data_IF_489121977357
#
_entry.id   IF_489121977357
#
_cell.length_a   1.000
_cell.length_b   1.000
_cell.length_c   1.000
_cell.angle_alpha   90.00
_cell.angle_beta   90.00
_cell.angle_gamma   90.00
#
_symmetry.space_group_name_H-M   'P 1'
#
loop_
_entity.id
_entity.type
_entity.pdbx_description
1 polymer ?
#
# COMPACT_ATOMS: atom_id res chain seq x y z
N UNK A 1 -5.72 -6.78 8.87
CA UNK A 1 -3.97 -6.81 8.43
C UNK A 1 -3.90 -6.07 7.37
N UNK A 2 -3.69 -5.23 6.55
CA UNK A 2 -4.05 -4.58 5.19
C UNK A 2 -2.96 -4.78 4.18
N UNK A 3 -2.63 -5.95 4.03
CA UNK A 3 -1.50 -6.62 3.11
C UNK A 3 -0.08 -5.26 2.79
N UNK A 4 -0.49 -4.07 3.41
CA UNK A 4 0.56 -3.36 3.74
C UNK A 4 1.28 -3.65 4.22
N UNK A 5 2.72 -2.79 4.24
CA UNK A 5 3.80 -3.10 5.46
C UNK A 5 3.43 -1.95 6.27
N UNK A 6 3.75 -2.64 7.14
CA UNK A 6 2.76 -1.54 8.57
C UNK A 6 4.39 -0.80 9.62
N UNK A 7 4.16 0.51 9.96
CA UNK A 7 5.39 1.31 11.24
C UNK A 7 5.80 -0.02 11.76
N UNK A 8 6.73 -0.06 11.78
CA UNK A 8 7.47 -1.15 13.16
C UNK A 8 7.04 -0.73 14.13
N UNK A 9 6.39 -1.77 15.25
CA UNK A 9 5.90 -1.59 16.66
C UNK A 9 7.03 -1.49 17.32
N UNK A 10 7.20 -0.16 18.26
CA UNK A 10 8.99 -0.28 18.78
C UNK A 10 8.72 -1.14 20.15
N UNK A 11 7.34 -1.25 20.83
CA UNK A 11 7.16 -2.13 21.76
C UNK A 11 8.03 -2.97 22.03
N UNK A 12 8.18 -4.55 21.72
CA UNK A 12 8.92 -5.65 21.58
C UNK A 12 10.47 -5.58 21.03
N UNK A 13 10.44 -4.40 20.12
CA UNK A 13 12.00 -3.77 19.37
C UNK A 13 12.62 -3.58 20.77
N UNK A 14 12.13 -2.14 21.43
CA UNK A 14 12.84 -1.90 22.87
C UNK A 14 13.50 -2.95 23.82
N UNK A 15 12.55 -3.96 24.05
CA UNK A 15 13.15 -5.50 24.74
C UNK A 15 14.57 -6.28 24.10
N UNK A 16 14.26 -5.85 22.78
CA UNK A 16 15.57 -6.67 22.04
C UNK A 16 16.52 -5.80 21.70
N UNK A 17 16.56 -4.85 22.02
CA UNK A 17 17.60 -3.63 21.98
C UNK A 17 18.33 -3.29 23.52
N UNK A 18 16.99 -3.00 24.38
CA UNK A 18 17.37 -3.22 25.96
C UNK A 18 18.51 -4.67 26.09
N UNK A 19 18.12 -5.77 25.64
CA UNK A 19 19.19 -7.10 25.83
C UNK A 19 20.34 -6.76 24.96
N UNK A 20 20.34 -6.36 23.78
CA UNK A 20 21.92 -6.15 23.06
C UNK A 20 22.44 -5.38 23.87
N UNK A 21 22.11 -3.53 24.20
CA UNK A 21 22.79 -3.63 24.87
C UNK A 21 23.64 -3.88 26.04
N UNK A 22 23.22 -4.79 26.87
CA UNK A 22 23.33 -5.54 28.29
C UNK A 22 24.33 -6.93 27.88
N UNK A 23 24.16 -7.46 26.34
CA UNK A 23 25.08 -8.75 25.76
C UNK A 23 26.61 -7.73 25.50
N UNK A 24 27.35 -7.63 26.33
CA UNK A 24 28.72 -6.39 25.97
C UNK A 24 29.82 -7.30 25.26
N UNK A 25 29.33 -8.77 25.54
CA UNK A 25 30.31 -9.96 25.22
C UNK A 25 29.92 -10.92 23.98
N UNK A 26 29.14 -10.37 23.20
CA UNK A 26 27.99 -11.22 22.35
C UNK A 26 27.80 -10.06 20.87
N UNK A 27 28.10 -10.07 20.12
CA UNK A 27 27.62 -9.83 18.61
C UNK A 27 26.20 -9.77 18.80
N UNK A 28 25.35 -9.08 18.29
CA UNK A 28 24.03 -9.25 17.85
C UNK A 28 23.47 -8.61 16.88
N UNK A 29 22.59 -9.59 15.98
CA UNK A 29 22.37 -9.36 14.56
C UNK A 29 21.00 -9.20 14.37
N UNK A 30 20.44 -8.37 13.91
CA UNK A 30 19.03 -8.18 13.61
C UNK A 30 19.13 -9.19 12.15
N UNK A 31 17.93 -10.16 11.70
CA UNK A 31 17.49 -10.60 10.20
C UNK A 31 16.37 -10.05 9.97
N UNK A 32 16.24 -9.26 8.96
CA UNK A 32 15.14 -8.86 8.45
C UNK A 32 14.56 -9.86 7.54
N UNK A 33 13.34 -10.40 7.76
CA UNK A 33 12.40 -11.75 7.00
C UNK A 33 11.72 -11.11 6.28
N UNK A 34 11.32 -11.31 5.19
CA UNK A 34 9.68 -11.19 4.74
C UNK A 34 9.34 -12.67 4.10
N UNK A 35 7.67 -13.01 4.73
CA UNK A 35 7.08 -13.86 4.09
C UNK A 35 6.20 -13.65 3.68
N UNK A 36 6.01 -13.87 2.24
CA UNK A 36 5.07 -14.03 1.46
C UNK A 36 4.02 -15.35 1.21
N UNK A 37 2.62 -14.90 1.38
CA UNK A 37 1.70 -15.89 1.09
C UNK A 37 0.77 -15.56 -0.41
N UNK A 38 0.86 -16.73 -1.54
CA UNK A 38 -0.05 -16.61 -2.06
C UNK A 38 -1.41 -16.93 -1.84
N UNK A 39 -1.88 -17.35 -0.81
CA UNK A 39 -3.39 -17.17 -0.34
C UNK A 39 -3.28 -17.55 1.37
N UNK A 40 -4.04 -16.59 1.99
CA UNK A 40 -4.43 -16.53 3.33
C UNK A 40 -5.23 -17.23 4.22
N UNK A 41 -5.32 -18.02 4.95
CA UNK A 41 -6.28 -18.64 5.62
C UNK A 41 -7.39 -18.06 6.54
N UNK A 42 -6.95 -16.92 7.02
CA UNK A 42 -7.66 -15.77 7.76
C UNK A 42 -8.64 -14.67 7.13
N UNK A 43 -8.57 -14.80 5.72
CA UNK A 43 -9.05 -13.94 4.90
C UNK A 43 -10.43 -13.12 5.83
N UNK A 44 -11.64 -14.29 5.52
CA UNK A 44 -12.86 -13.78 6.57
C UNK A 44 -12.63 -13.49 7.72
N UNK A 45 -11.95 -13.40 8.59
CA UNK A 45 -11.70 -12.62 9.62
C UNK A 45 -11.14 -11.32 9.92
N UNK A 46 -10.31 -11.10 8.28
CA UNK A 46 -9.58 -9.83 8.07
C UNK A 46 -10.72 -9.00 7.40
N UNK A 47 -11.61 -9.73 6.87
CA UNK A 47 -12.36 -8.81 5.65
C UNK A 47 -13.81 -8.09 6.66
N UNK A 48 -13.70 -8.85 7.88
CA UNK A 48 -14.96 -8.62 8.65
C UNK A 48 -14.28 -7.76 9.67
N UNK A 49 -13.45 -7.41 10.51
CA UNK A 49 -12.41 -7.23 10.77
C UNK A 49 -12.29 -5.14 9.98
N UNK A 50 -12.01 -5.13 8.46
CA UNK A 50 -12.05 -3.83 8.12
C UNK A 50 -13.10 -3.49 8.08
N UNK A 51 -14.41 -4.16 8.20
CA UNK A 51 -15.91 -3.87 7.65
C UNK A 51 -16.52 -3.09 8.84
N UNK A 52 -15.96 -3.05 10.14
CA UNK A 52 -16.22 -2.73 11.47
C UNK A 52 -16.28 -3.49 12.39
N UNK A 53 -16.14 -4.61 12.28
CA UNK A 53 -16.08 -6.11 12.83
C UNK A 53 -15.10 -5.67 13.72
N UNK A 54 -15.70 -6.60 15.25
CA UNK A 54 -14.37 -6.69 15.95
C UNK A 54 -13.39 -7.55 15.72
N UNK A 55 -12.12 -7.55 16.50
CA UNK A 55 -11.40 -8.33 16.11
C UNK A 55 -11.43 -9.99 17.35
N UNK A 56 -11.54 -10.71 16.29
CA UNK A 56 -11.65 -12.01 16.87
C UNK A 56 -10.18 -12.46 17.44
N UNK A 57 -9.92 -13.29 18.51
CA UNK A 57 -8.73 -14.09 19.12
C UNK A 57 -8.95 -14.76 17.95
N UNK A 58 -7.85 -15.22 17.49
CA UNK A 58 -7.58 -16.20 16.55
C UNK A 58 -7.26 -17.44 17.55
N UNK A 59 -8.30 -18.53 16.84
CA UNK A 59 -7.87 -19.59 17.17
C UNK A 59 -7.13 -20.41 15.97
N UNK A 60 -6.04 -20.43 15.88
CA UNK A 60 -4.79 -20.96 15.00
C UNK A 60 -4.97 -22.97 14.84
N UNK A 61 -4.85 -23.01 16.50
CA UNK A 61 -5.47 -24.47 16.70
C UNK A 61 -6.97 -24.89 16.20
N UNK A 62 -7.75 -24.40 16.28
CA UNK A 62 -9.24 -24.75 15.44
C UNK A 62 -8.95 -24.30 14.19
N UNK A 63 -8.83 -23.68 13.30
CA UNK A 63 -9.02 -23.40 11.78
C UNK A 63 -7.97 -24.01 11.55
N UNK A 64 -6.74 -25.27 12.44
CA UNK A 64 -6.16 -26.20 11.59
C UNK A 64 -6.51 -27.58 11.65
N UNK A 65 -7.95 -27.92 12.54
CA UNK A 65 -8.58 -28.90 13.18
C UNK A 65 -9.85 -29.05 11.97
N UNK A 66 -9.87 -27.61 10.92
CA UNK A 66 -11.00 -28.57 9.89
C UNK A 66 -10.86 -29.02 8.63
N UNK A 67 -10.89 -30.28 8.42
CA UNK A 67 -11.09 -30.88 7.13
C UNK A 67 -10.71 -30.45 5.96
N UNK A 68 -11.53 -29.39 5.64
CA UNK A 68 -11.75 -28.62 4.26
C UNK A 68 -10.52 -27.04 4.61
N UNK A 69 -9.45 -27.28 5.46
CA UNK A 69 -8.47 -25.98 5.12
C UNK A 69 -7.58 -27.10 5.23
N UNK A 70 -7.23 -28.44 5.81
CA UNK A 70 -6.01 -28.84 4.96
C UNK A 70 -6.59 -29.70 3.69
N UNK A 71 -7.53 -29.26 2.95
CA UNK A 71 -8.09 -30.10 1.74
C UNK A 71 -7.75 -28.90 0.81
N UNK A 72 -7.66 -27.59 1.20
CA UNK A 72 -7.13 -26.65 0.36
C UNK A 72 -6.05 -25.86 -0.21
N UNK A 73 -6.11 -25.82 -1.82
CA UNK A 73 -4.97 -25.11 -2.18
C UNK A 73 -4.34 -23.98 -1.76
N UNK A 74 -3.20 -23.69 -1.13
CA UNK A 74 -2.47 -22.31 0.11
C UNK A 74 -1.45 -21.67 -1.07
N UNK A 75 -1.06 -22.57 -2.28
CA UNK A 75 -0.23 -21.68 -3.44
C UNK A 75 1.51 -22.05 -2.63
N UNK A 76 1.85 -20.92 -3.06
CA UNK A 76 3.48 -21.40 -2.24
C UNK A 76 3.75 -19.70 -1.21
N UNK A 77 4.76 -20.65 -0.15
CA UNK A 77 5.31 -19.69 0.54
C UNK A 77 6.60 -19.02 0.15
N UNK A 78 6.73 -17.90 0.58
CA UNK A 78 8.31 -16.80 -0.16
C UNK A 78 8.73 -16.83 1.22
N UNK A 79 10.13 -16.90 1.58
CA UNK A 79 10.82 -16.55 2.50
C UNK A 79 12.23 -15.89 2.07
N UNK A 80 12.13 -14.55 2.71
CA UNK A 80 13.23 -13.84 1.98
C UNK A 80 13.77 -13.03 2.93
N UNK A 81 15.23 -13.05 2.65
CA UNK A 81 16.10 -12.28 3.84
C UNK A 81 17.02 -10.76 3.09
N UNK A 82 16.67 -10.07 4.28
CA UNK A 82 17.13 -8.62 4.02
C UNK A 82 18.38 -8.74 4.47
N UNK A 83 19.62 -7.62 4.41
CA UNK A 83 20.38 -7.40 4.40
C UNK A 83 20.50 -7.21 6.05
N UNK A 84 21.20 -8.28 6.68
CA UNK A 84 21.48 -8.75 7.96
C UNK A 84 22.24 -7.41 8.74
N UNK A 85 21.98 -6.65 9.88
CA UNK A 85 21.95 -5.65 10.61
C UNK A 85 23.03 -5.75 11.59
N UNK A 86 24.01 -5.79 11.90
CA UNK A 86 24.80 -5.88 12.76
C UNK A 86 24.32 -4.51 13.73
N UNK A 87 24.57 -5.59 15.35
CA UNK A 87 23.41 -4.20 16.18
C UNK A 87 25.05 -3.04 16.67
N UNK A 88 25.66 -3.27 16.87
CA UNK A 88 27.06 -2.34 17.44
C UNK A 88 27.38 -1.06 15.54
N UNK A 89 27.00 -1.74 14.51
CA UNK A 89 27.21 -0.90 13.15
C UNK A 89 25.66 0.44 13.52
N UNK A 90 25.11 -0.60 13.67
CA UNK A 90 23.60 0.65 13.79
C UNK A 90 23.79 1.39 15.38
N UNK A 91 24.16 1.11 15.98
CA UNK A 91 25.04 2.08 17.39
C UNK A 91 26.09 3.27 17.57
N UNK A 92 26.73 2.28 16.10
CA UNK A 92 27.85 3.38 15.85
C UNK A 92 27.09 4.43 15.19
N UNK A 93 26.79 4.67 14.45
CA UNK A 93 25.55 5.28 13.01
C UNK A 93 24.56 6.08 13.85
N UNK A 94 24.32 5.39 14.70
CA UNK A 94 23.21 6.29 15.56
C UNK A 94 24.05 7.03 16.54
N UNK A 95 24.87 7.31 17.47
CA UNK A 95 25.13 7.61 18.56
C UNK A 95 26.73 8.48 18.12
N UNK A 96 27.42 7.91 17.02
CA UNK A 96 28.72 7.95 16.77
C UNK A 96 29.82 7.15 17.73
N UNK A 97 30.63 7.22 16.87
CA UNK A 97 31.53 5.68 17.30
C UNK A 97 32.42 6.04 18.76
N UNK A 98 32.91 7.38 19.10
CA UNK A 98 33.02 7.22 20.67
C UNK A 98 31.72 7.01 21.15
N UNK A 99 31.06 7.52 21.49
CA UNK A 99 29.99 6.89 22.25
C UNK A 99 29.24 5.67 22.18
N UNK A 100 29.56 4.86 21.36
CA UNK A 100 28.75 3.76 20.99
C UNK A 100 30.10 3.04 21.87
N UNK A 101 31.29 3.34 22.24
CA UNK A 101 32.25 2.27 22.69
C UNK A 101 31.53 2.28 24.25
N UNK A 102 30.85 3.21 24.86
CA UNK A 102 30.36 3.26 26.31
C UNK A 102 29.10 2.81 25.95
N UNK A 103 28.56 1.73 26.04
CA UNK A 103 27.31 1.11 26.30
C UNK A 103 26.95 1.84 27.66
N UNK A 104 27.45 2.13 28.32
CA UNK A 104 26.94 2.53 29.79
C UNK A 104 26.52 4.00 29.60
N UNK A 105 25.30 4.04 30.30
CA UNK A 105 24.41 5.35 30.89
C UNK A 105 23.36 5.62 29.06
N UNK A 106 23.25 4.88 28.21
CA UNK A 106 22.60 5.09 27.27
C UNK A 106 21.25 5.84 27.73
N UNK A 107 21.16 6.86 27.37
CA UNK A 107 20.22 8.11 27.87
C UNK A 107 18.78 8.05 27.14
N UNK A 108 17.60 7.81 27.84
CA UNK A 108 16.08 7.80 27.29
C UNK A 108 16.10 8.00 25.95
N UNK A 109 16.91 9.38 25.55
CA UNK A 109 16.35 9.86 24.12
C UNK A 109 17.19 8.76 23.23
N UNK A 110 18.58 8.58 23.40
CA UNK A 110 19.48 8.01 22.72
C UNK A 110 18.74 6.47 22.79
N UNK A 111 18.13 5.86 23.71
CA UNK A 111 17.28 4.56 23.57
C UNK A 111 16.47 4.42 22.37
N UNK A 112 15.73 5.77 22.49
CA UNK A 112 14.56 5.73 21.65
C UNK A 112 15.06 5.89 20.23
N UNK A 113 16.01 6.89 20.08
CA UNK A 113 16.38 6.59 18.28
C UNK A 113 17.34 5.66 17.87
N UNK A 114 17.24 4.74 18.90
CA UNK A 114 18.40 3.29 18.72
C UNK A 114 17.19 2.20 18.01
N UNK A 115 16.16 2.27 19.43
CA UNK A 115 15.15 1.27 18.64
C UNK A 115 14.15 2.34 17.46
N UNK A 116 14.12 3.38 17.42
CA UNK A 116 13.61 4.10 16.17
C UNK A 116 14.60 3.09 14.67
N UNK A 117 15.85 3.77 14.42
CA UNK A 117 16.47 3.58 13.78
C UNK A 117 16.61 2.18 12.97
N UNK A 118 16.67 1.29 14.50
CA UNK A 118 16.81 -0.30 13.85
C UNK A 118 15.34 -0.44 13.32
N UNK A 119 14.69 0.08 14.22
CA UNK A 119 12.95 -0.28 13.68
C UNK A 119 12.58 0.00 12.13
N UNK A 120 12.89 0.85 11.69
CA UNK A 120 12.80 1.82 10.04
C UNK A 120 13.58 0.50 9.22
N UNK A 121 14.97 0.97 9.89
CA UNK A 121 16.11 -0.10 9.04
C UNK A 121 15.51 -1.49 8.84
N UNK A 122 15.20 -2.22 9.75
CA UNK A 122 14.47 -3.66 9.77
C UNK A 122 13.47 -3.24 8.56
N UNK A 123 12.26 -2.73 8.52
CA UNK A 123 11.36 -2.74 7.91
C UNK A 123 11.64 -2.62 6.71
N UNK A 124 12.73 -1.73 6.32
CA UNK A 124 12.93 -0.95 5.11
C UNK A 124 13.37 -2.27 4.13
N UNK A 125 14.22 -3.07 5.16
CA UNK A 125 14.76 -4.30 4.49
C UNK A 125 13.91 -5.13 4.20
N UNK A 126 12.80 -5.46 5.13
CA UNK A 126 11.75 -6.44 4.70
C UNK A 126 11.28 -5.58 3.37
N UNK A 127 10.57 -4.33 3.46
CA UNK A 127 10.01 -4.30 2.06
C UNK A 127 10.93 -4.17 0.78
N UNK A 128 12.12 -4.20 1.20
CA UNK A 128 12.90 -4.25 -0.39
C UNK A 128 13.18 -5.48 -0.88
N UNK A 129 12.85 -6.39 -0.16
CA UNK A 129 13.18 -7.92 -0.57
C UNK A 129 11.82 -8.66 0.05
N UNK A 130 10.69 -8.27 -0.12
CA UNK A 130 9.22 -8.37 -0.37
C UNK A 130 9.57 -9.07 -1.87
N UNK A 131 8.68 -10.39 -1.96
CA UNK A 131 8.85 -10.77 -3.33
C UNK A 131 6.99 -10.23 -4.27
N UNK A 132 7.33 -10.16 -5.58
CA UNK A 132 6.29 -10.05 -6.21
C UNK A 132 5.74 -11.28 -6.61
N UNK A 133 4.35 -11.81 -5.84
CA UNK A 133 4.15 -13.05 -5.57
C UNK A 133 3.13 -12.83 -6.78
N UNK A 134 2.86 -14.69 -7.73
CA UNK A 134 1.72 -14.23 -9.51
C UNK A 134 -0.03 -14.09 -8.30
N UNK A 135 0.00 -13.91 -7.16
CA UNK A 135 -1.58 -13.82 -6.05
C UNK A 135 -1.19 -12.59 -6.51
N UNK A 136 -0.41 -11.95 -5.79
CA UNK A 136 -0.43 -10.42 -5.14
C UNK A 136 -0.26 -9.70 -6.82
N UNK A 137 0.02 -10.12 -8.14
CA UNK A 137 0.18 -9.89 -9.51
C UNK A 137 -1.68 -9.93 -10.15
N UNK A 138 -1.79 -10.88 -10.01
CA UNK A 138 -3.38 -11.19 -10.45
C UNK A 138 -4.60 -10.51 -9.89
N UNK A 139 -3.83 -10.35 -8.83
CA UNK A 139 -5.38 -9.11 -7.77
C UNK A 139 -5.11 -7.82 -8.02
N UNK A 140 -3.74 -7.56 -8.01
CA UNK A 140 -3.39 -6.23 -8.37
C UNK A 140 -4.00 -5.97 -9.78
N UNK A 141 -3.47 -6.42 -11.11
CA UNK A 141 -4.11 -6.55 -12.46
C UNK A 141 -6.02 -6.51 -12.96
N UNK A 142 -6.27 -7.40 -11.75
CA UNK A 142 -7.69 -7.58 -11.58
C UNK A 142 -8.89 -6.06 -11.12
N UNK A 143 -7.78 -5.81 -10.32
CA UNK A 143 -8.37 -4.84 -9.41
C UNK A 143 -8.11 -3.25 -9.75
N UNK A 144 -7.09 -2.74 -10.68
CA UNK A 144 -6.87 -1.78 -11.21
C UNK A 144 -7.48 -1.87 -12.87
N UNK A 145 -8.28 -2.92 -13.07
CA UNK A 145 -9.30 -2.82 -14.32
C UNK A 145 -10.45 -2.34 -14.04
N UNK A 146 -10.86 -1.31 -14.11
CA UNK A 146 -12.01 -0.69 -14.32
C UNK A 146 -13.13 -0.46 -15.05
N UNK A 147 -13.32 -1.88 -15.62
CA UNK A 147 -14.84 -2.55 -16.20
C UNK A 147 -15.18 -3.28 -15.70
N UNK A 148 -16.47 -3.81 -16.04
CA UNK A 148 -16.93 -4.94 -15.06
C UNK A 148 -16.70 -6.37 -15.14
N UNK A 149 -15.73 -6.41 -15.70
CA UNK A 149 -14.89 -7.98 -16.03
C UNK A 149 -13.59 -7.79 -16.62
N UNK A 150 -12.82 -8.68 -16.86
CA UNK A 150 -11.53 -8.78 -17.59
C UNK A 150 -11.44 -9.97 -18.37
N UNK A 151 -11.08 -9.92 -19.94
CA UNK A 151 -10.83 -11.43 -20.56
C UNK A 151 -9.52 -11.31 -20.23
N UNK A 152 -9.43 -12.93 -20.32
CA UNK A 152 -7.98 -13.69 -20.15
C UNK A 152 -6.97 -12.89 -20.58
N UNK A 153 -7.12 -12.68 -22.28
CA UNK A 153 -6.04 -11.72 -22.72
C UNK A 153 -5.33 -10.54 -22.67
N UNK A 154 -6.64 -9.79 -21.24
CA UNK A 154 -6.33 -8.69 -21.41
C UNK A 154 -5.89 -8.55 -19.35
N UNK A 155 -6.32 -9.77 -18.87
CA UNK A 155 -5.46 -10.51 -17.28
C UNK A 155 -4.14 -10.04 -17.40
N UNK A 156 -3.41 -10.86 -18.74
CA UNK A 156 -2.08 -11.36 -19.14
C UNK A 156 -1.32 -9.95 -19.88
N UNK A 157 -2.28 -9.13 -20.58
CA UNK A 157 -1.64 -7.76 -20.76
C UNK A 157 -1.21 -7.32 -19.78
N UNK A 158 -1.95 -7.09 -19.15
CA UNK A 158 -1.84 -5.75 -17.82
C UNK A 158 -0.80 -6.60 -16.38
N UNK A 159 -0.80 -7.49 -16.49
CA UNK A 159 0.08 -8.67 -15.55
C UNK A 159 1.53 -8.39 -15.97
N UNK A 160 1.61 -8.31 -17.52
CA UNK A 160 2.72 -8.27 -17.91
C UNK A 160 3.39 -7.04 -17.88
N UNK A 161 2.32 -6.07 -18.36
CA UNK A 161 2.65 -4.34 -18.03
C UNK A 161 3.20 -4.07 -16.26
N UNK A 162 1.97 -4.84 -15.22
CA UNK A 162 2.86 -4.15 -14.03
C UNK A 162 4.23 -4.93 -13.93
N UNK A 163 4.36 -6.38 -14.08
CA UNK A 163 6.19 -7.18 -14.59
C UNK A 163 6.78 -6.47 -14.57
N UNK A 164 6.59 -5.97 -15.71
CA UNK A 164 7.40 -4.94 -16.65
C UNK A 164 8.23 -3.78 -15.98
N UNK A 165 6.98 -2.90 -15.28
CA UNK A 165 6.93 -1.86 -14.69
C UNK A 165 8.01 -2.15 -12.70
N UNK A 166 7.08 -3.39 -12.34
CA UNK A 166 8.30 -3.71 -10.95
C UNK A 166 9.90 -4.15 -11.17
N UNK A 167 9.74 -4.74 -12.77
CA UNK A 167 11.29 -5.16 -12.73
C UNK A 167 11.89 -3.74 -13.13
N UNK A 168 11.53 -2.97 -13.94
CA UNK A 168 12.22 -1.49 -13.92
C UNK A 168 12.69 -1.09 -12.49
N UNK A 169 11.60 -1.31 -11.43
CA UNK A 169 12.39 -0.95 -9.94
C UNK A 169 12.95 -1.66 -9.43
N UNK A 170 13.43 -2.92 -9.67
CA UNK A 170 14.34 -3.67 -9.22
C UNK A 170 14.01 -4.74 -8.04
N UNK A 171 12.52 -4.86 -8.04
CA UNK A 171 11.59 -5.85 -7.35
C UNK A 171 11.73 -6.96 -7.28
N UNK A 172 11.72 -7.78 -6.41
CA UNK A 172 12.21 -9.21 -6.42
C UNK A 172 11.20 -9.74 -7.27
N UNK A 173 11.03 -10.72 -8.01
CA UNK A 173 10.34 -11.56 -8.52
C UNK A 173 10.30 -12.75 -8.29
N UNK A 174 9.16 -13.60 -8.18
CA UNK A 174 8.96 -15.09 -8.02
C UNK A 174 9.64 -15.79 -9.13
N UNK A 175 10.26 -16.37 -9.18
CA UNK A 175 11.10 -17.29 -10.25
C UNK A 175 10.04 -17.98 -10.75
N UNK A 176 8.67 -18.54 -10.29
CA UNK A 176 7.67 -19.05 -11.05
C UNK A 176 6.91 -18.41 -11.62
N UNK A 177 6.81 -17.09 -11.60
CA UNK A 177 6.31 -15.54 -12.12
C UNK A 177 6.60 -15.67 -13.96
N UNK A 178 8.05 -16.26 -14.04
CA UNK A 178 8.91 -15.63 -15.15
C UNK A 178 8.97 -17.21 -16.04
N UNK A 179 8.87 -16.70 -17.48
CA UNK A 179 8.62 -17.48 -18.51
C UNK A 179 10.42 -18.03 -18.42
N UNK A 180 10.65 -18.85 -19.41
CA UNK A 180 11.98 -19.18 -19.81
C UNK A 180 12.73 -18.44 -20.22
N UNK A 181 12.51 -17.22 -20.97
CA UNK A 181 13.22 -15.87 -21.25
C UNK A 181 13.55 -15.43 -20.16
N UNK A 182 13.59 -15.63 -19.28
CA UNK A 182 13.37 -14.76 -17.44
C UNK A 182 12.74 -13.81 -17.45
N UNK A 183 12.04 -13.17 -18.78
CA UNK A 183 11.57 -12.19 -18.65
C UNK A 183 10.30 -11.63 -18.56
N UNK A 184 9.60 -12.55 -19.42
CA UNK A 184 7.50 -12.52 -20.00
C UNK A 184 7.49 -13.03 -18.86
N UNK A 185 6.07 -12.91 -18.98
CA UNK A 185 5.12 -13.79 -17.59
C UNK A 185 4.91 -14.59 -18.44
N UNK A 186 4.95 -15.78 -16.79
CA UNK A 186 4.71 -17.19 -17.39
C UNK A 186 2.69 -17.29 -17.28
N UNK A 187 1.95 -17.61 -18.48
CA UNK A 187 0.61 -17.41 -18.13
C UNK A 187 0.18 -18.62 -17.54
N UNK A 188 0.69 -19.96 -17.19
CA UNK A 188 0.19 -20.78 -16.50
C UNK A 188 0.33 -20.82 -14.69
N UNK A 189 1.32 -19.76 -14.64
CA UNK A 189 1.23 -19.40 -13.07
C UNK A 189 0.10 -18.12 -13.16
N UNK A 190 0.29 -17.36 -13.66
CA UNK A 190 -1.08 -16.40 -13.71
C UNK A 190 -2.53 -17.46 -13.44
N UNK A 191 -2.59 -18.35 -14.47
CA UNK A 191 -3.99 -19.10 -14.26
C UNK A 191 -4.08 -19.99 -12.64
N UNK A 192 -2.86 -20.58 -12.08
CA UNK A 192 -2.83 -20.70 -11.04
C UNK A 192 -3.20 -20.39 -10.07
N UNK A 193 -2.80 -19.26 -10.27
CA UNK A 193 -3.24 -18.02 -9.17
C UNK A 193 -4.80 -17.46 -9.15
N UNK A 194 -5.00 -17.49 -10.07
CA UNK A 194 -6.34 -17.01 -10.43
C UNK A 194 -7.42 -18.67 -9.92
N UNK A 195 -6.83 -20.00 -10.18
CA UNK A 195 -7.20 -20.90 -9.65
C UNK A 195 -7.57 -20.88 -8.01
N UNK A 196 -6.59 -20.69 -7.56
CA UNK A 196 -6.50 -20.08 -5.76
C UNK A 196 -7.59 -19.30 -5.37
N UNK A 197 -8.08 -17.84 -6.40
CA UNK A 197 -9.30 -17.20 -6.18
C UNK A 197 -10.57 -17.25 -6.68
N UNK A 198 -10.21 -18.47 -7.66
CA UNK A 198 -11.84 -19.15 -7.40
C UNK A 198 -11.82 -20.45 -6.45
N UNK A 199 -10.81 -21.15 -6.01
CA UNK A 199 -11.30 -22.16 -4.52
C UNK A 199 -11.47 -20.99 -3.81
N UNK A 200 -11.18 -19.89 -3.52
CA UNK A 200 -11.56 -19.13 -2.89
C UNK A 200 -12.84 -18.53 -2.51
N UNK A 201 -13.82 -18.45 -3.66
CA UNK A 201 -14.21 -18.03 -4.11
C UNK A 201 -14.62 -16.14 -4.40
N UNK A 202 -12.97 -15.71 -4.36
CA UNK A 202 -12.99 -13.86 -4.04
C UNK A 202 -12.67 -13.74 -5.97
N UNK A 203 -13.01 -14.66 -6.81
CA UNK A 203 -12.77 -14.33 -8.60
C UNK A 203 -14.16 -15.16 -8.97
N UNK A 204 -14.61 -14.83 -9.67
CA UNK A 204 -16.00 -15.63 -10.61
C UNK A 204 -15.62 -15.35 -12.27
N UNK A 205 -16.20 -16.70 -12.86
CA UNK A 205 -16.01 -16.49 -14.67
C UNK A 205 -17.30 -15.80 -14.70
N UNK A 206 -17.72 -15.28 -15.49
CA UNK A 206 -19.05 -14.80 -15.83
C UNK A 206 -19.50 -15.43 -17.02
N UNK A 207 -20.70 -16.00 -16.99
CA UNK A 207 -21.81 -16.89 -17.64
C UNK A 207 -21.47 -15.94 -19.19
N UNK A 208 -20.86 -16.40 -20.02
CA UNK A 208 -20.43 -15.77 -21.60
C UNK A 208 -20.63 -17.07 -22.30
N UNK A 209 -22.03 -16.77 -23.39
CA UNK A 209 -22.16 -18.24 -24.05
C UNK A 209 -21.18 -18.12 -25.48
N UNK A 210 -19.79 -18.89 -25.41
CA UNK A 210 -19.05 -18.46 -26.11
C UNK A 210 -17.75 -17.67 -26.43
N UNK A 211 -16.47 -17.72 -26.86
CA UNK A 211 -15.59 -16.57 -26.74
C UNK A 211 -14.54 -17.11 -25.49
N UNK A 212 -13.95 -15.84 -25.17
CA UNK A 212 -12.39 -16.06 -24.31
C UNK A 212 -13.07 -16.05 -22.82
N UNK A 213 -12.60 -16.93 -21.55
CA UNK A 213 -13.03 -16.63 -20.37
C UNK A 213 -13.02 -15.22 -20.22
N UNK A 214 -14.16 -14.69 -19.05
CA UNK A 214 -14.42 -12.82 -19.01
C UNK A 214 -14.40 -13.10 -16.99
N UNK A 215 -13.62 -12.74 -16.31
CA UNK A 215 -13.31 -12.57 -14.94
C UNK A 215 -13.59 -12.00 -14.16
N UNK A 216 -14.88 -11.97 -13.34
CA UNK A 216 -14.99 -10.81 -12.01
C UNK A 216 -14.96 -11.03 -11.13
N UNK A 217 -14.63 -9.36 -10.34
CA UNK A 217 -14.46 -9.47 -8.83
C UNK A 217 -15.48 -9.28 -8.23
N UNK A 218 -16.67 -9.70 -7.29
CA UNK A 218 -17.66 -9.38 -6.66
C UNK A 218 -16.98 -8.47 -5.58
N UNK A 219 -18.30 -7.52 -5.99
CA UNK A 219 -17.78 -5.94 -5.05
C UNK A 219 -17.68 -6.69 -3.37
N UNK A 220 -17.93 -7.28 -2.75
CA UNK A 220 -18.32 -7.76 -1.51
C UNK A 220 -16.33 -8.56 -1.17
N UNK A 221 -15.90 -9.37 -2.34
CA UNK A 221 -14.97 -9.49 -2.16
C UNK A 221 -13.34 -8.67 -2.57
N UNK A 222 -13.79 -7.67 -3.36
CA UNK A 222 -12.23 -6.57 -3.61
C UNK A 222 -11.50 -6.34 -2.42
N UNK A 223 -12.33 -5.99 -1.17
CA UNK A 223 -11.72 -5.71 0.10
C UNK A 223 -10.56 -7.02 0.35
N UNK A 224 -11.02 -7.99 0.31
CA UNK A 224 -10.11 -9.11 0.69
C UNK A 224 -8.79 -9.60 -0.66
N UNK A 225 -9.42 -9.00 -1.86
CA UNK A 225 -8.24 -9.56 -2.96
C UNK A 225 -7.37 -8.20 -3.11
N UNK A 226 -7.67 -7.08 -2.56
CA UNK A 226 -7.18 -5.86 -2.09
C UNK A 226 -5.75 -6.47 -1.35
N UNK A 227 -5.64 -7.00 -0.02
CA UNK A 227 -4.82 -7.56 0.52
C UNK A 227 -3.87 -8.17 0.08
N UNK A 228 -3.75 -9.03 -1.25
CA UNK A 228 -3.14 -9.27 -2.09
C UNK A 228 -2.20 -7.76 -3.53
N UNK A 229 -3.12 -7.26 -3.43
CA UNK A 229 -2.50 -6.18 -4.27
C UNK A 229 -1.77 -5.10 -3.66
N UNK A 230 -2.12 -5.03 -2.26
CA UNK A 230 -1.20 -4.22 -1.51
C UNK A 230 0.38 -4.76 -1.03
N UNK A 231 0.31 -6.13 -1.30
CA UNK A 231 1.47 -6.76 -1.12
C UNK A 231 2.28 -5.76 -2.20
N UNK A 232 1.95 -5.37 -3.11
CA UNK A 232 2.70 -4.61 -4.43
C UNK A 232 2.73 -3.49 -4.63
N UNK A 233 2.28 -2.63 -3.49
CA UNK A 233 1.73 -1.38 -4.15
C UNK A 233 2.44 -0.12 -3.52
N UNK A 234 3.32 -1.08 -3.05
CA UNK A 234 4.52 -0.13 -2.35
C UNK A 234 5.70 0.89 -3.53
N UNK A 235 5.94 -0.39 -4.44
CA UNK A 235 6.25 -0.08 -5.48
C UNK A 235 5.74 0.95 -6.43
N UNK A 236 4.58 0.74 -6.70
CA UNK A 236 3.45 1.17 -7.54
C UNK A 236 3.23 3.03 -6.84
N UNK A 237 3.79 3.03 -5.43
CA UNK A 237 3.06 4.53 -5.13
C UNK A 237 3.78 6.56 -5.54
N UNK A 238 5.15 5.73 -5.88
CA UNK A 238 5.43 7.02 -6.34
C UNK A 238 4.99 7.68 -7.53
N UNK A 239 5.17 6.52 -8.85
CA UNK A 239 4.37 6.35 -9.93
C UNK A 239 2.84 6.38 -9.97
N UNK A 240 2.06 6.35 -9.11
CA UNK A 240 0.56 6.83 -8.87
C UNK A 240 0.38 8.11 -8.49
N UNK A 241 1.34 8.61 -7.66
CA UNK A 241 0.80 9.82 -7.21
C UNK A 241 1.57 10.77 -8.39
N UNK A 242 2.57 10.63 -8.83
CA UNK A 242 2.70 11.70 -10.88
C UNK A 242 1.37 11.10 -11.16
N UNK A 243 0.91 10.10 -11.88
CA UNK A 243 -0.25 9.62 -12.46
C UNK A 243 -0.96 10.55 -12.40
N UNK A 244 -1.61 10.68 -11.23
CA UNK A 244 -2.56 11.03 -10.47
C UNK A 244 -2.50 12.82 -10.63
N UNK A 245 -1.33 13.04 -10.42
CA UNK A 245 -1.11 14.45 -10.69
C UNK A 245 -1.45 14.96 -11.89
N UNK A 246 -0.91 14.36 -13.16
CA UNK A 246 -0.52 14.53 -14.65
C UNK A 246 -2.13 14.44 -14.86
N UNK A 247 -3.18 13.13 -14.52
CA UNK A 247 -4.22 12.56 -15.42
C UNK A 247 -5.33 14.01 -14.53
N UNK A 248 -5.00 15.05 -14.23
CA UNK A 248 -5.45 16.08 -13.54
C UNK A 248 -5.99 17.11 -14.21
N UNK A 249 -6.88 17.35 -15.06
CA UNK A 249 -7.23 18.35 -15.51
C UNK A 249 -7.08 18.22 -16.91
N UNK A 250 -6.77 19.58 -17.78
CA UNK A 250 -6.10 19.21 -19.39
C UNK A 250 -4.96 18.31 -19.75
N UNK A 251 -4.30 17.52 -18.81
CA UNK A 251 -3.36 16.51 -19.19
C UNK A 251 -1.73 17.15 -18.98
N UNK A 252 -1.96 18.16 -19.45
CA UNK A 252 -0.49 19.39 -19.05
C UNK A 252 -0.13 20.16 -18.13
N UNK A 253 0.83 19.74 -17.16
CA UNK A 253 1.39 20.90 -16.37
C UNK A 253 2.43 20.92 -15.92
N UNK A 254 3.00 22.10 -15.68
CA UNK A 254 4.63 22.84 -15.19
C UNK A 254 5.00 21.98 -15.03
N UNK A 255 6.53 21.12 -14.58
CA UNK A 255 6.98 20.33 -13.49
C UNK A 255 7.20 21.05 -12.13
N UNK A 256 6.79 22.32 -11.71
CA UNK A 256 6.83 23.16 -10.80
C UNK A 256 5.87 22.73 -9.89
N UNK A 257 4.80 22.53 -10.48
CA UNK A 257 3.31 22.38 -10.29
C UNK A 257 2.89 20.50 -10.40
N UNK A 258 3.11 19.89 -10.71
CA UNK A 258 3.26 18.37 -10.67
C UNK A 258 4.05 18.21 -9.47
N UNK A 259 5.32 18.54 -9.15
CA UNK A 259 6.34 18.79 -7.83
C UNK A 259 5.38 18.79 -6.42
N UNK A 260 4.82 20.06 -6.35
CA UNK A 260 3.79 20.44 -5.73
C UNK A 260 2.75 19.50 -5.30
N UNK A 261 1.76 19.01 -6.35
CA UNK A 261 0.62 18.21 -5.67
C UNK A 261 0.92 16.59 -5.60
N UNK A 262 2.33 16.52 -6.23
CA UNK A 262 2.58 14.97 -5.79
C UNK A 262 3.34 15.36 -4.81
N UNK A 263 3.81 16.38 -3.79
CA UNK A 263 3.95 16.40 -2.59
C UNK A 263 2.98 16.71 -1.41
N UNK A 264 1.65 17.66 -1.95
CA UNK A 264 0.82 17.34 -1.12
C UNK A 264 0.46 16.28 -1.20
N UNK A 265 0.42 15.14 -2.05
CA UNK A 265 -0.48 13.80 -1.69
C UNK A 265 -0.03 12.77 -0.95
N UNK A 266 1.61 13.28 -1.29
CA UNK A 266 2.31 12.13 -0.25
C UNK A 266 2.35 12.64 1.17
N UNK A 267 2.23 13.78 1.57
CA UNK A 267 1.68 14.17 2.88
C UNK A 267 0.55 13.52 3.13
N UNK A 268 -0.07 13.95 2.65
CA UNK A 268 -1.48 13.65 2.71
C UNK A 268 -2.16 11.75 3.09
N UNK A 269 -1.10 10.87 2.46
CA UNK A 269 -1.14 9.57 2.08
C UNK A 269 0.23 8.89 3.23
N UNK A 270 1.07 9.43 4.19
CA UNK A 270 1.99 9.29 4.62
C UNK A 270 1.86 8.29 6.03
N UNK A 271 0.63 7.86 6.00
CA UNK A 271 0.24 7.00 7.41
C UNK A 271 -0.55 5.78 6.65
N UNK A 272 -0.71 5.87 5.29
CA UNK A 272 -0.66 4.37 5.09
C UNK A 272 0.41 4.31 4.29
N UNK A 273 1.46 4.86 3.59
CA UNK A 273 2.96 4.36 2.52
C UNK A 273 4.04 4.56 3.12
N UNK A 274 4.74 3.73 3.69
CA UNK A 274 6.48 4.18 4.27
C UNK A 274 7.10 4.36 2.61
N UNK A 275 7.46 5.78 2.67
CA UNK A 275 8.70 6.14 1.92
C UNK A 275 9.81 5.56 1.92
N UNK A 276 10.95 5.75 1.08
CA UNK A 276 12.32 5.26 1.30
C UNK A 276 12.91 5.98 2.46
N UNK A 277 13.49 5.44 3.28
CA UNK A 277 14.16 6.58 4.35
C UNK A 277 15.42 7.09 4.14
N UNK A 278 16.08 6.15 2.80
CA UNK A 278 17.63 6.79 2.73
C UNK A 278 17.44 7.94 1.71
N UNK A 279 16.31 8.26 1.04
CA UNK A 279 16.64 9.43 -0.05
C UNK A 279 15.54 10.74 0.74
N UNK A 280 15.91 12.00 0.52
CA UNK A 280 14.49 13.01 0.71
C UNK A 280 13.49 12.78 -0.70
N UNK A 281 12.35 13.60 -0.66
CA UNK A 281 11.50 13.55 -1.29
C UNK A 281 11.48 14.02 -2.76
N UNK A 282 12.77 14.92 -2.89
CA UNK A 282 12.83 15.81 -4.30
C UNK A 282 13.61 14.68 -5.28
N UNK A 283 14.52 13.77 -4.34
CA UNK A 283 15.37 12.52 -5.18
C UNK A 283 14.80 11.53 -5.38
N UNK A 284 13.69 10.96 -4.67
CA UNK A 284 12.49 9.94 -5.08
C UNK A 284 11.52 10.14 -6.25
N UNK A 285 11.40 11.45 -6.22
CA UNK A 285 10.32 12.21 -7.29
C UNK A 285 11.44 12.36 -8.64
N UNK A 286 12.02 12.59 -8.65
CA UNK A 286 13.17 12.98 -9.98
C UNK A 286 13.26 11.48 -10.30
N UNK A 287 13.51 10.68 -9.33
CA UNK A 287 14.16 9.34 -9.89
C UNK A 287 12.81 8.13 -10.46
N UNK A 288 11.58 8.47 -10.04
CA UNK A 288 10.61 8.08 -10.21
C UNK A 288 9.80 9.00 -11.60
N UNK A 289 10.28 9.79 -11.75
CA UNK A 289 10.09 10.69 -12.93
C UNK A 289 10.23 10.80 -14.06
N UNK A 290 12.26 10.04 -13.91
CA UNK A 290 12.55 9.28 -14.78
C UNK A 290 12.90 8.43 -15.30
N UNK A 291 12.11 7.24 -14.09
CA UNK A 291 11.78 6.03 -14.91
C UNK A 291 10.78 6.09 -15.71
N UNK A 292 9.58 7.10 -15.44
CA UNK A 292 8.12 6.86 -16.16
C UNK A 292 8.87 7.83 -17.47
N UNK A 293 9.48 8.74 -17.78
CA UNK A 293 10.27 9.40 -19.11
C UNK A 293 10.68 8.22 -19.56
N UNK A 294 11.76 7.61 -19.45
CA UNK A 294 12.52 6.40 -19.85
C UNK A 294 11.62 5.20 -20.11
N UNK A 295 10.10 5.12 -19.64
CA UNK A 295 9.44 4.24 -20.35
C UNK A 295 8.58 4.68 -21.21
N UNK A 296 8.64 6.11 -21.51
CA UNK A 296 7.41 6.70 -22.40
C UNK A 296 6.30 7.07 -21.95
N UNK A 297 5.97 6.79 -20.66
CA UNK A 297 5.12 6.89 -20.36
C UNK A 297 4.58 8.40 -19.44
N UNK A 298 5.35 9.23 -19.72
CA UNK A 298 5.87 10.04 -19.44
C UNK A 298 6.60 11.10 -20.05
N UNK A 299 5.55 12.55 -21.10
CA UNK A 299 6.74 13.37 -21.56
C UNK A 299 7.00 14.35 -21.29
N UNK A 300 8.79 14.91 -21.19
CA UNK A 300 9.00 16.23 -20.09
C UNK A 300 9.33 16.77 -21.47
N UNK A 301 9.36 18.31 -22.06
CA UNK A 301 9.56 19.34 -22.66
C UNK A 301 9.63 20.41 -22.15
N UNK A 302 10.71 21.18 -22.62
CA UNK A 302 11.36 22.28 -21.92
C UNK A 302 12.36 21.77 -20.67
N UNK A 303 13.47 23.18 -20.10
CA UNK A 303 14.03 22.88 -19.49
C UNK A 303 13.45 23.73 -17.67
N UNK A 304 14.40 22.99 -16.71
CA UNK A 304 13.41 23.67 -15.67
C UNK A 304 12.58 23.22 -14.49
N UNK A 305 12.32 24.78 -14.18
CA UNK A 305 10.67 24.61 -13.15
C UNK A 305 9.28 24.66 -14.20
N UNK A 306 9.88 25.00 -15.22
CA UNK A 306 8.74 25.86 -16.06
C UNK A 306 8.35 24.44 -17.22
N UNK A 307 9.35 23.58 -17.37
CA UNK A 307 9.13 22.25 -18.27
C UNK A 307 7.95 22.07 -18.27
N UNK A 308 7.36 21.27 -19.55
CA UNK A 308 5.75 20.88 -19.73
C UNK A 308 6.04 19.50 -19.12
N UNK A 309 5.05 19.09 -18.18
CA UNK A 309 4.97 17.64 -18.26
C UNK A 309 3.52 17.16 -18.58
N UNK A 310 4.01 16.15 -19.50
CA UNK A 310 2.26 15.52 -19.96
C UNK A 310 2.26 14.01 -20.04
N UNK A 311 1.16 13.54 -20.18
CA UNK A 311 0.69 11.74 -19.99
C UNK A 311 1.30 11.50 -21.62
N UNK A 312 2.61 10.29 -21.88
CA UNK A 312 3.02 10.26 -22.48
C UNK A 312 2.20 9.72 -24.10
N UNK A 313 2.69 9.03 -25.25
CA UNK A 313 1.86 8.76 -26.19
C UNK A 313 1.79 7.41 -26.44
N UNK A 314 0.83 6.87 -27.26
CA UNK A 314 0.81 5.39 -27.27
C UNK A 314 0.17 4.31 -26.01
N UNK A 315 1.30 3.65 -26.52
CA UNK A 315 0.60 2.32 -25.15
C UNK A 315 0.59 2.72 -23.84
N UNK A 316 2.22 3.03 -23.97
CA UNK A 316 3.10 3.30 -22.36
C UNK A 316 2.42 4.50 -22.07
N UNK A 317 2.01 5.83 -22.55
CA UNK A 317 1.29 6.67 -21.78
C UNK A 317 -0.48 6.24 -21.06
N UNK A 318 -0.69 5.06 -21.72
CA UNK A 318 -2.11 4.63 -21.06
C UNK A 318 -1.71 4.00 -19.78
N UNK A 319 -0.52 3.45 -19.77
CA UNK A 319 0.09 3.15 -18.29
C UNK A 319 -0.09 3.78 -16.78
N UNK A 320 0.06 5.45 -16.97
CA UNK A 320 -0.26 6.59 -16.35
C UNK A 320 -1.99 5.69 -15.28
N UNK A 321 -3.05 5.70 -16.27
CA UNK A 321 -4.23 5.75 -16.02
C UNK A 321 -4.46 4.32 -15.18
N UNK A 322 -3.61 3.41 -14.85
CA UNK A 322 -3.16 1.74 -14.29
C UNK A 322 -2.72 2.13 -12.95
N UNK A 323 -1.68 3.06 -12.93
CA UNK A 323 -0.97 3.54 -11.63
C UNK A 323 -1.98 4.34 -11.07
N UNK A 324 -2.57 5.37 -11.59
CA UNK A 324 -3.90 5.83 -10.73
C UNK A 324 -4.69 5.43 -10.17
N UNK A 325 -5.10 4.29 -10.75
CA UNK A 325 -6.37 3.53 -9.96
C UNK A 325 -5.39 3.14 -8.36
N UNK A 326 -4.07 2.53 -8.50
CA UNK A 326 -3.80 2.11 -7.53
C UNK A 326 -4.16 2.44 -6.19
N UNK A 327 -4.07 3.78 -6.44
CA UNK A 327 -4.39 4.58 -4.66
C UNK A 327 -5.94 5.02 -5.21
N UNK A 328 -6.89 4.43 -5.88
CA UNK A 328 -8.12 5.12 -6.32
C UNK A 328 -8.60 5.10 -4.86
N UNK A 329 -9.09 3.59 -4.44
CA UNK A 329 -9.80 3.44 -3.35
C UNK A 329 -8.69 4.24 -1.98
N UNK A 330 -7.91 4.53 -1.92
CA UNK A 330 -7.33 5.04 -1.07
C UNK A 330 -7.34 6.93 -0.92
N UNK A 331 -7.74 7.16 -2.53
CA UNK A 331 -8.33 8.97 -2.27
C UNK A 331 -9.73 8.88 -2.05
N UNK A 332 -10.36 7.55 -2.69
CA UNK A 332 -11.75 7.88 -2.19
C UNK A 332 -11.93 7.50 -1.00
N UNK A 333 -11.40 6.76 0.08
CA UNK A 333 -11.29 6.83 1.64
C UNK A 333 -10.96 7.92 2.20
N UNK A 334 -9.85 8.83 1.58
CA UNK A 334 -9.92 10.20 2.67
C UNK A 334 -10.73 10.85 2.14
N UNK A 335 -11.34 11.01 0.71
CA UNK A 335 -12.62 12.07 0.48
C UNK A 335 -13.59 11.59 1.32
N UNK A 336 -13.91 10.63 1.24
CA UNK A 336 -15.21 9.99 2.56
C UNK A 336 -14.58 10.53 3.92
N UNK A 337 -13.46 10.43 4.29
CA UNK A 337 -13.53 10.59 5.83
C UNK A 337 -13.54 12.41 6.26
N UNK A 338 -13.11 12.90 5.19
CA UNK A 338 -13.25 14.29 4.89
C UNK A 338 -14.74 14.92 5.08
N UNK A 339 -15.33 14.70 4.04
CA UNK A 339 -16.90 14.55 3.94
C UNK A 339 -17.38 14.44 5.36
N UNK A 340 -17.10 12.83 6.21
CA UNK A 340 -17.36 12.46 7.07
C UNK A 340 -17.17 13.21 8.25
N UNK A 341 -16.27 14.00 8.64
CA UNK A 341 -15.40 15.50 9.11
C UNK A 341 -16.44 16.89 8.88
N UNK A 342 -16.80 17.01 7.84
CA UNK A 342 -17.35 18.26 8.06
C UNK A 342 -19.08 18.69 9.02
N UNK A 343 -19.78 17.46 9.00
CA UNK A 343 -20.89 17.81 10.06
C UNK A 343 -20.26 17.63 11.69
N UNK A 344 -19.01 17.43 12.19
CA UNK A 344 -18.67 17.30 13.38
C UNK A 344 -18.02 18.92 14.17
N UNK A 345 -19.05 18.64 15.01
CA UNK A 345 -18.80 19.81 16.18
C UNK A 345 -17.58 20.01 16.95
N UNK A 346 -17.59 20.86 17.79
CA UNK A 346 -16.50 21.02 18.71
C UNK A 346 -16.52 20.12 20.01
N UNK A 347 -17.97 19.49 20.59
CA UNK A 347 -17.91 18.81 21.73
C UNK A 347 -17.15 16.91 21.27
N UNK A 348 -17.43 16.90 19.66
CA UNK A 348 -17.28 16.10 18.71
C UNK A 348 -17.38 14.84 19.31
N UNK A 349 -17.61 13.45 18.36
CA UNK A 349 -18.17 12.47 19.13
C UNK A 349 -17.24 11.39 18.88
N UNK A 350 -17.92 10.17 20.39
CA UNK A 350 -16.99 8.77 20.11
C UNK A 350 -15.86 8.48 18.86
N UNK A 351 -15.09 8.07 18.75
CA UNK A 351 -14.21 7.51 17.62
C UNK A 351 -14.75 6.36 16.65
N UNK A 352 -15.34 5.57 17.66
CA UNK A 352 -15.85 4.32 17.36
C UNK A 352 -17.16 4.57 16.69
N UNK A 353 -17.91 5.41 17.52
CA UNK A 353 -19.43 5.44 16.24
C UNK A 353 -19.14 6.74 15.33
N UNK A 354 -17.84 7.54 15.04
CA UNK A 354 -17.04 8.48 14.04
C UNK A 354 -17.27 7.12 13.01
N UNK A 355 -16.88 6.15 13.42
CA UNK A 355 -16.04 5.00 12.29
C UNK A 355 -16.93 4.52 12.09
N UNK A 356 -18.10 4.24 12.57
CA UNK A 356 -19.31 3.43 12.55
C UNK A 356 -19.93 3.99 10.92
N UNK A 357 -20.22 5.40 11.65
CA UNK A 357 -21.33 6.50 11.14
C UNK A 357 -20.42 6.61 9.44
N UNK A 358 -19.50 6.65 9.34
CA UNK A 358 -18.55 7.28 8.35
C UNK A 358 -18.59 5.37 7.52
N UNK A 359 -18.70 4.92 7.57
CA UNK A 359 -18.54 3.24 7.18
C UNK A 359 -20.17 3.52 6.19
N UNK A 360 -20.86 3.08 6.91
CA UNK A 360 -22.70 3.60 6.51
C UNK A 360 -22.70 5.30 5.66
N UNK A 361 -22.16 6.40 6.12
CA UNK A 361 -22.04 7.34 5.04
C UNK A 361 -21.39 6.49 3.27
N UNK A 362 -20.40 6.12 3.43
CA UNK A 362 -19.62 5.33 2.67
C UNK A 362 -20.27 4.42 1.66
N UNK A 363 -21.26 3.59 2.25
CA UNK A 363 -21.79 2.42 1.76
C UNK A 363 -23.16 3.31 1.29
N UNK A 364 -23.44 4.45 1.70
CA UNK A 364 -24.53 5.37 0.48
C UNK A 364 -24.05 5.74 -0.34
N UNK A 365 -22.58 6.09 0.14
CA UNK A 365 -22.31 7.20 -1.66
C UNK A 365 -21.96 6.13 -2.49
N UNK A 366 -20.77 4.82 -2.69
CA UNK A 366 -21.22 3.87 -2.63
C UNK A 366 -22.60 3.40 -3.81
N UNK A 367 -23.47 3.14 -2.97
CA UNK A 367 -24.83 2.68 -3.73
C UNK A 367 -25.31 3.99 -4.84
N UNK A 368 -24.72 5.28 -4.19
CA UNK A 368 -25.52 6.71 -5.25
C UNK A 368 -23.85 6.27 -6.74
N UNK A 369 -22.86 5.99 -6.78
CA UNK A 369 -22.09 6.03 -7.60
C UNK A 369 -20.82 7.39 -7.23
N UNK A 370 -21.05 8.02 -6.25
CA UNK A 370 -20.21 9.12 -5.43
C UNK A 370 -18.66 8.06 -5.49
N UNK A 371 -18.86 6.84 -5.15
CA UNK A 371 -17.56 6.05 -4.63
C UNK A 371 -17.61 4.98 -5.78
N UNK A 372 -16.50 4.70 -6.43
CA UNK A 372 -16.48 3.43 -7.46
C UNK A 372 -15.83 2.41 -6.64
N UNK A 373 -14.47 2.34 -5.63
CA UNK A 373 -14.02 1.49 -5.33
C UNK A 373 -14.84 1.10 -3.71
N UNK A 374 -15.30 -0.28 -3.65
CA UNK A 374 -16.40 -0.94 -2.32
C UNK A 374 -15.10 -0.94 -1.48
N UNK A 375 -13.57 -0.94 -1.77
CA UNK A 375 -12.48 -1.43 -0.86
C UNK A 375 -12.09 -0.02 -0.22
N UNK A 376 -12.89 0.95 -1.13
CA UNK A 376 -12.37 2.38 -0.26
C UNK A 376 -12.83 2.70 1.58
N UNK A 377 -13.95 1.72 1.52
CA UNK A 377 -15.31 1.61 2.86
C UNK A 377 -14.45 0.71 3.60
N UNK A 378 -13.42 1.22 4.15
CA UNK A 378 -11.96 0.35 5.24
C UNK A 378 -12.15 1.10 6.46
N UNK A 379 -12.08 0.30 7.42
CA UNK A 379 -11.79 0.76 9.31
C UNK A 379 -10.21 1.75 8.63
N UNK A 380 -9.58 0.70 8.34
CA UNK A 380 -8.18 0.97 8.36
C UNK A 380 -7.88 2.10 7.72
N UNK A 381 -8.10 2.45 6.57
CA UNK A 381 -8.62 3.36 5.56
C UNK A 381 -8.83 4.86 6.23
N UNK A 382 -9.86 4.47 7.07
CA UNK A 382 -10.53 5.63 8.20
C UNK A 382 -9.15 6.27 8.57
N UNK A 383 -8.72 5.39 9.56
CA UNK A 383 -8.40 5.62 10.64
C UNK A 383 -6.65 6.43 10.41
N UNK A 384 -6.05 5.73 9.25
CA UNK A 384 -5.15 6.74 8.10
C UNK A 384 -5.53 7.59 8.07
N UNK A 385 -6.30 8.27 7.50
CA UNK A 385 -7.21 9.15 7.00
C UNK A 385 -7.47 10.21 7.91
N UNK A 386 -8.03 9.66 9.25
CA UNK A 386 -8.35 10.42 10.78
C UNK A 386 -7.32 11.44 10.83
N UNK A 387 -5.96 10.67 11.12
CA UNK A 387 -4.24 10.84 10.87
C UNK A 387 -4.04 11.89 10.57
N UNK A 388 -4.18 11.91 9.19
CA UNK A 388 -4.01 12.73 8.23
C UNK A 388 -4.65 14.10 8.21
N UNK A 389 -6.09 13.96 8.49
CA UNK A 389 -6.50 15.16 8.84
C UNK A 389 -6.46 15.99 9.57
N UNK A 390 -6.06 15.00 11.17
CA UNK A 390 -5.54 15.97 11.99
C UNK A 390 -4.54 16.63 11.97
N UNK A 391 -3.81 16.18 11.45
CA UNK A 391 -2.23 16.63 11.17
C UNK A 391 -2.49 18.32 10.26
N UNK A 392 -3.32 17.76 9.31
CA UNK A 392 -3.81 19.41 8.18
C UNK A 392 -4.94 20.00 8.93
N UNK A 393 -4.82 19.89 10.20
CA UNK A 393 -5.89 20.72 10.99
C UNK A 393 -7.48 20.91 11.18
N UNK A 394 -7.90 19.54 10.35
CA UNK A 394 -9.20 19.43 9.50
C UNK A 394 -10.12 18.97 10.97
N UNK A 395 -9.31 18.11 11.88
CA UNK A 395 -10.47 17.45 12.65
C UNK A 395 -9.24 17.40 14.00
N UNK A 396 -10.01 17.77 15.11
CA UNK A 396 -8.74 17.04 16.94
C UNK A 396 -9.41 15.93 17.32
N UNK A 397 -7.83 15.14 17.45
CA UNK A 397 -8.44 13.93 18.09
C UNK A 397 -8.13 14.19 19.44
N UNK A 398 -8.69 13.38 20.26
CA UNK A 398 -8.71 13.44 22.15
C UNK A 398 -8.40 11.65 22.14
N UNK A 399 -8.20 11.17 23.28
CA UNK A 399 -8.03 9.42 23.77
C UNK A 399 -9.28 8.75 23.14
N UNK A 400 -10.29 9.39 23.00
CA UNK A 400 -11.50 8.74 22.43
C UNK A 400 -12.43 9.36 21.65
N UNK A 401 -12.59 10.49 21.32
CA UNK A 401 -13.40 11.33 20.54
C UNK A 401 -12.83 12.47 19.71
N UNK A 402 -13.70 12.33 18.46
CA UNK A 402 -12.94 13.22 16.94
C UNK A 402 -14.10 14.41 17.00
N UNK A 403 -13.87 15.65 17.19
CA UNK A 403 -13.78 16.41 16.87
C UNK A 403 -13.27 17.88 15.60
N UNK A 404 -14.15 19.07 15.36
CA UNK A 404 -14.14 19.60 14.46
C UNK A 404 -12.26 20.46 14.84
N UNK A 405 -11.82 20.73 13.64
CA UNK A 405 -10.45 21.14 13.26
C UNK A 405 -10.84 22.94 13.30
N UNK A 406 -9.90 23.49 13.23
CA UNK A 406 -9.70 24.83 12.72
C UNK A 406 -9.59 24.75 11.39
N UNK A 407 -9.29 23.79 10.58
CA UNK A 407 -9.37 24.27 9.20
C UNK A 407 -10.53 23.24 8.57
N UNK A 408 -11.49 24.52 7.19
CA UNK A 408 -12.21 23.91 7.15
C UNK A 408 -11.84 22.07 6.19
N UNK A 409 -12.65 20.87 6.19
CA UNK A 409 -12.57 20.20 5.99
C UNK A 409 -12.83 19.97 4.00
N UNK A 410 -13.78 21.38 3.58
CA UNK A 410 -13.98 21.81 2.50
C UNK A 410 -12.77 21.56 1.41
N UNK A 411 -11.75 22.47 1.76
CA UNK A 411 -10.39 22.18 0.90
C UNK A 411 -9.98 20.85 0.78
N UNK A 412 -10.20 20.04 1.89
CA UNK A 412 -9.35 18.89 1.70
C UNK A 412 -10.65 17.60 0.70
N UNK A 413 -11.90 18.14 0.66
CA UNK A 413 -13.05 17.55 -0.29
C UNK A 413 -12.96 17.98 -1.63
N UNK A 414 -13.12 19.28 -2.00
CA UNK A 414 -12.49 19.92 -3.49
C UNK A 414 -10.78 19.87 -3.78
N UNK A 415 -9.99 19.65 -3.18
CA UNK A 415 -8.64 19.39 -3.73
C UNK A 415 -8.84 17.48 -4.16
N UNK A 416 -9.75 16.99 -3.40
CA UNK A 416 -9.26 15.11 -3.80
C UNK A 416 -10.55 15.07 -4.61
N UNK A 417 -12.20 15.77 -4.83
CA UNK A 417 -12.76 15.76 -5.79
C UNK A 417 -12.23 15.62 -6.80
N UNK A 418 -11.20 16.17 -7.10
CA UNK A 418 -10.65 16.41 -8.65
C UNK A 418 -9.87 15.14 -9.28
N UNK A 419 -9.31 14.12 -8.20
CA UNK A 419 -8.85 13.02 -8.76
C UNK A 419 -9.68 11.52 -8.38
N UNK A 420 -11.15 12.03 -8.18
CA UNK A 420 -12.45 11.43 -8.25
C UNK A 420 -12.68 11.35 -9.60
N UNK A 421 -13.35 10.10 -10.12
CA UNK A 421 -13.98 10.17 -11.45
C UNK A 421 -14.85 10.37 -11.61
#
# INVERSE_FOLDING_TARGET
RTGKLLAPKFGLLTMVVDAALKLRRKKVFFVPVSIGYERIIEERSYVHELGGGEKQKENVGGLLKTSQVLRSKYGRLYVQFGKVLSFDDVLQWTLGEERAQSREDITPPERRALVQRVGHRVTYQIDRVTVVTPAALVASALLVHQRRGIARSSLIERSSMLLASLRRQGARVADALLAEDGVSVREDTLDQALGLFFDAKLVREAEATGGEPIYRVPDQRRLALEYYKNNLLHFFVPSALISAAILRGDGVLPLSELRERVRWLSRLFKYEFMYRADAPFERIFDEALATLVEAGEVEVEGEGDDAEVRQGRGENGRHLEVYEVMLGSYVEAYHLAARAAEPLDEEGIDRKAWVKKTLALGQRMYLAGEIEHREAISKDKLEGAMTSLKDLGVVKLSSSTIGRGAESSTVVTDTLGVYLR
#
